data_IF_321805747325
#
_entry.id   IF_321805747325
#
_cell.length_a   1.000
_cell.length_b   1.000
_cell.length_c   1.000
_cell.angle_alpha   90.00
_cell.angle_beta   90.00
_cell.angle_gamma   90.00
#
_symmetry.space_group_name_H-M   'P 1'
#
loop_
_entity.id
_entity.type
_entity.pdbx_description
1 polymer ?
#
# COMPACT_ATOMS: atom_id res chain seq x y z
N UNK A 1 -20.63 -3.03 10.02
CA UNK A 1 -19.62 -3.31 9.15
C UNK A 1 -19.28 -2.43 8.12
N UNK A 2 -18.18 -1.81 7.99
CA UNK A 2 -17.61 -1.44 6.80
C UNK A 2 -16.53 -1.89 5.78
N UNK A 3 -16.13 -2.49 4.66
CA UNK A 3 -15.28 -3.03 4.25
C UNK A 3 -14.28 -2.12 3.29
N UNK A 4 -13.21 -2.35 3.21
CA UNK A 4 -12.76 -1.16 1.81
C UNK A 4 -11.85 -2.18 1.04
N UNK A 5 -12.04 -1.66 -0.41
CA UNK A 5 -11.26 -2.56 -1.29
C UNK A 5 -10.48 -1.28 -1.98
N UNK A 6 -9.43 -1.80 -1.74
CA UNK A 6 -8.49 -0.86 -3.02
C UNK A 6 -8.70 -1.15 -4.30
N UNK A 7 -8.47 -0.13 -5.38
CA UNK A 7 -8.81 -0.70 -6.74
C UNK A 7 -7.96 0.31 -7.75
N UNK A 8 -6.73 0.34 -6.78
CA UNK A 8 -5.76 1.01 -7.99
C UNK A 8 -4.50 0.25 -8.45
N UNK A 9 -4.62 0.49 -10.09
CA UNK A 9 -3.30 -0.15 -10.93
C UNK A 9 -2.02 0.25 -10.70
N UNK A 10 -0.78 -0.55 -11.20
CA UNK A 10 0.55 -0.10 -11.05
C UNK A 10 1.08 0.44 -12.40
N UNK A 11 1.65 1.30 -12.26
CA UNK A 11 2.79 1.27 -13.66
C UNK A 11 3.55 0.87 -13.73
N UNK A 12 3.47 -0.76 -14.22
CA UNK A 12 4.49 -1.43 -13.83
C UNK A 12 3.78 -2.50 -15.50
N UNK A 13 4.88 -2.71 -16.34
CA UNK A 13 4.77 -3.87 -17.20
C UNK A 13 3.88 -5.03 -17.13
N UNK A 14 3.00 -5.64 -17.16
CA UNK A 14 3.21 -6.92 -16.82
C UNK A 14 3.42 -8.15 -17.91
N UNK A 15 4.37 -9.23 -17.12
CA UNK A 15 4.99 -10.36 -17.71
C UNK A 15 4.48 -11.40 -17.53
N UNK A 16 3.20 -11.44 -16.95
CA UNK A 16 2.49 -12.86 -16.90
C UNK A 16 2.31 -13.78 -17.87
N UNK A 17 2.16 -13.15 -19.25
CA UNK A 17 2.01 -13.97 -20.66
C UNK A 17 0.46 -14.80 -20.64
N UNK A 18 -0.22 -14.42 -19.61
CA UNK A 18 -1.60 -14.75 -19.38
C UNK A 18 -2.57 -14.12 -20.19
N UNK A 19 -3.87 -14.82 -20.72
CA UNK A 19 -4.78 -15.18 -21.86
C UNK A 19 -5.51 -13.65 -21.18
N UNK A 20 -5.56 -13.59 -20.15
CA UNK A 20 -6.31 -12.33 -19.23
C UNK A 20 -5.43 -10.75 -18.86
N UNK A 21 -3.99 -11.40 -19.51
CA UNK A 21 -3.15 -10.00 -18.98
C UNK A 21 -3.58 -8.62 -19.48
N UNK A 22 -2.95 -7.67 -18.69
CA UNK A 22 -3.60 -6.10 -19.02
C UNK A 22 -3.09 -5.93 -20.34
N UNK A 23 -4.52 -5.28 -21.10
CA UNK A 23 -4.61 -4.76 -22.29
C UNK A 23 -3.58 -3.28 -22.49
N UNK A 24 -3.66 -3.04 -21.28
CA UNK A 24 -2.94 -1.36 -21.22
C UNK A 24 -1.38 -1.25 -20.80
N UNK A 25 -0.95 -0.80 -22.12
CA UNK A 25 0.58 -1.07 -22.06
C UNK A 25 1.23 -0.50 -20.77
N UNK A 26 2.37 -0.73 -19.68
CA UNK A 26 3.05 0.07 -19.01
C UNK A 26 2.07 0.20 -17.49
N UNK A 27 0.97 -0.91 -17.59
CA UNK A 27 0.10 -0.51 -16.52
C UNK A 27 -0.65 -1.96 -15.70
N UNK A 28 -0.57 -2.59 -15.03
CA UNK A 28 -1.14 -3.81 -14.54
C UNK A 28 -1.62 -3.36 -13.19
N UNK A 29 -2.30 -4.63 -12.25
CA UNK A 29 -2.36 -4.63 -11.13
C UNK A 29 -2.04 -5.91 -10.36
N UNK A 30 -0.62 -5.67 -10.64
CA UNK A 30 0.36 -6.41 -9.30
C UNK A 30 0.63 -6.50 -8.03
N UNK A 31 -0.46 -5.66 -7.37
CA UNK A 31 -0.56 -5.50 -6.11
C UNK A 31 -1.83 -6.57 -5.89
N UNK A 32 -2.49 -7.07 -6.68
CA UNK A 32 -3.79 -7.78 -6.69
C UNK A 32 -5.18 -6.96 -6.49
N UNK A 33 -5.45 -5.97 -6.71
CA UNK A 33 -6.21 -5.06 -6.12
C UNK A 33 -7.46 -5.13 -7.21
N UNK A 34 -7.06 -5.89 -8.61
CA UNK A 34 -8.33 -6.56 -9.19
C UNK A 34 -9.00 -7.47 -8.30
N UNK A 35 -8.42 -8.35 -7.41
CA UNK A 35 -9.08 -10.00 -6.78
C UNK A 35 -9.30 -8.77 -5.78
N UNK A 36 -9.27 -7.61 -5.10
CA UNK A 36 -9.76 -7.29 -4.13
C UNK A 36 -11.33 -6.93 -4.26
N UNK A 37 -11.26 -5.86 -5.64
CA UNK A 37 -12.59 -5.64 -6.10
C UNK A 37 -13.70 -6.79 -6.64
N UNK A 38 -12.94 -7.84 -6.99
CA UNK A 38 -13.89 -8.85 -7.23
C UNK A 38 -14.16 -9.85 -6.25
N UNK A 39 -13.43 -9.60 -4.54
CA UNK A 39 -13.59 -10.30 -3.54
C UNK A 39 -15.17 -9.09 -3.22
N UNK A 40 -14.92 -7.78 -3.09
CA UNK A 40 -16.05 -7.13 -3.01
C UNK A 40 -16.98 -7.63 -3.47
N UNK A 41 -17.36 -7.44 -4.37
CA UNK A 41 -18.44 -7.65 -5.20
C UNK A 41 -18.83 -8.74 -5.09
N UNK A 42 -18.13 -9.84 -4.80
CA UNK A 42 -19.14 -11.31 -4.68
C UNK A 42 -19.33 -11.25 -3.36
N UNK A 43 -18.80 -11.11 -2.30
CA UNK A 43 -19.10 -10.26 -1.02
C UNK A 43 -20.19 -9.63 -0.79
N UNK A 44 -20.58 -8.74 -1.59
CA UNK A 44 -22.08 -8.00 -1.41
C UNK A 44 -23.07 -8.85 -2.20
N UNK A 45 -22.95 -9.38 -2.91
CA UNK A 45 -23.95 -10.75 -3.63
C UNK A 45 -24.19 -11.34 -2.75
N UNK A 46 -23.27 -12.18 -2.10
CA UNK A 46 -23.23 -13.09 -1.04
C UNK A 46 -24.68 -12.58 0.37
N UNK A 47 -23.84 -11.63 0.65
CA UNK A 47 -24.80 -10.73 2.11
C UNK A 47 -25.97 -10.36 1.32
N UNK A 48 -26.03 -9.88 -0.12
CA UNK A 48 -27.25 -9.17 -0.65
C UNK A 48 -28.81 -10.39 -0.23
N UNK A 49 -28.27 -11.68 -0.86
CA UNK A 49 -28.81 -12.88 -0.50
C UNK A 49 -29.48 -13.16 0.76
N UNK A 50 -28.38 -12.91 1.87
CA UNK A 50 -28.24 -13.21 3.33
C UNK A 50 -29.41 -11.96 3.97
N UNK A 51 -29.27 -10.86 3.58
CA UNK A 51 -30.22 -9.96 3.96
C UNK A 51 -30.77 -10.03 5.05
N UNK A 52 -31.47 -10.98 5.37
CA UNK A 52 -32.92 -11.12 6.08
C UNK A 52 -32.25 -11.80 7.76
N UNK A 53 -31.35 -12.48 7.43
CA UNK A 53 -30.44 -13.23 8.32
C UNK A 53 -29.21 -12.33 9.18
N UNK A 54 -29.01 -10.52 8.57
CA UNK A 54 -28.12 -9.70 8.76
C UNK A 54 -28.42 -8.79 10.01
N UNK A 55 -27.88 -8.88 11.65
CA UNK A 55 -28.49 -7.65 12.32
C UNK A 55 -27.96 -6.86 12.44
N UNK A 56 -27.69 -6.05 11.13
CA UNK A 56 -27.06 -4.88 10.84
C UNK A 56 -26.56 -4.51 9.12
N UNK A 57 -25.67 -3.44 9.53
CA UNK A 57 -25.35 -3.13 8.02
C UNK A 57 -24.32 -3.55 7.54
N UNK A 58 -24.42 -3.46 6.34
CA UNK A 58 -22.65 -3.68 5.64
C UNK A 58 -22.81 -2.28 4.45
N UNK A 59 -21.13 -1.85 4.82
CA UNK A 59 -21.26 -0.89 3.50
C UNK A 59 -19.70 -1.25 2.90
N UNK A 60 -19.94 -1.57 1.50
CA UNK A 60 -18.69 -1.51 0.52
C UNK A 60 -18.08 -0.41 0.59
N UNK A 61 -16.82 -0.19 0.27
CA UNK A 61 -15.74 0.98 -0.14
C UNK A 61 -14.63 0.52 -1.37
N UNK A 62 -14.89 1.30 -1.92
CA UNK A 62 -13.76 0.78 -2.99
C UNK A 62 -12.81 2.06 -3.05
N UNK A 63 -11.64 1.69 -2.15
CA UNK A 63 -10.87 3.24 -2.16
C UNK A 63 -10.21 3.38 -3.33
N UNK A 64 -9.74 4.41 -3.75
CA UNK A 64 -9.04 4.66 -4.48
C UNK A 64 -7.42 4.83 -4.17
N UNK A 65 -6.52 5.51 -4.84
CA UNK A 65 -5.17 6.01 -4.43
C UNK A 65 -4.81 5.19 -3.41
N UNK A 66 -4.37 4.13 -2.97
CA UNK A 66 -3.91 3.53 -1.90
C UNK A 66 -2.75 3.50 -2.07
N UNK A 67 -1.72 3.30 -3.28
CA UNK A 67 -0.61 3.18 -3.41
C UNK A 67 0.57 4.45 -2.89
N UNK A 68 -0.25 5.88 -3.23
CA UNK A 68 0.41 7.18 -2.85
C UNK A 68 -0.46 7.28 -1.50
N UNK A 69 -0.70 6.54 -0.56
CA UNK A 69 -1.20 6.71 0.94
C UNK A 69 -2.07 7.83 0.69
N UNK A 70 -2.90 8.51 0.06
CA UNK A 70 -3.70 9.92 -0.15
C UNK A 70 -5.14 8.97 -0.16
N UNK A 71 -5.51 8.07 -0.74
CA UNK A 71 -7.03 7.64 -0.89
C UNK A 71 -7.58 7.21 0.73
N UNK A 72 -7.37 6.47 1.47
CA UNK A 72 -8.12 6.65 2.54
C UNK A 72 -8.26 8.22 3.66
N UNK A 73 -7.16 9.17 3.53
CA UNK A 73 -7.63 10.28 3.90
C UNK A 73 -8.88 10.91 3.18
N UNK A 74 -8.60 11.08 1.25
CA UNK A 74 -9.71 11.50 0.71
C UNK A 74 -11.10 11.08 0.86
N UNK A 75 -11.31 9.71 1.10
CA UNK A 75 -12.67 9.40 1.11
C UNK A 75 -12.70 9.57 2.80
N UNK A 76 -11.85 9.29 3.90
CA UNK A 76 -12.33 10.06 5.60
C UNK A 76 -12.74 11.19 5.04
N UNK A 77 -12.05 12.37 4.12
CA UNK A 77 -12.15 13.99 3.78
C UNK A 77 -13.79 14.42 3.70
N UNK A 78 -13.99 12.81 2.13
CA UNK A 78 -15.61 12.87 1.60
C UNK A 78 -16.60 12.64 2.51
N UNK A 79 -16.34 12.37 4.02
CA UNK A 79 -17.25 11.81 4.89
C UNK A 79 -17.85 10.69 5.29
N UNK A 80 -16.76 9.48 5.02
CA UNK A 80 -17.11 8.34 4.89
C UNK A 80 -17.41 8.16 6.69
N UNK A 81 -16.57 8.62 7.21
CA UNK A 81 -16.80 8.14 9.06
C UNK A 81 -17.65 9.08 9.47
N UNK A 82 -18.57 10.02 8.93
CA UNK A 82 -19.66 11.13 9.42
C UNK A 82 -21.13 10.22 8.90
N UNK A 83 -20.98 9.24 7.91
CA UNK A 83 -21.99 9.21 7.43
C UNK A 83 -22.95 8.02 7.87
N UNK A 84 -23.75 8.21 8.07
CA UNK A 84 -25.37 7.54 9.03
C UNK A 84 -25.55 5.97 8.06
N UNK A 85 -25.91 5.16 8.83
CA UNK A 85 -25.23 4.57 10.29
C UNK A 85 -23.76 4.79 10.05
N UNK A 86 -23.50 5.05 11.52
CA UNK A 86 -21.75 5.21 11.67
C UNK A 86 -20.92 3.59 11.89
N UNK A 87 -20.20 3.50 11.23
CA UNK A 87 -19.15 2.25 11.18
C UNK A 87 -19.13 1.49 12.79
N UNK A 88 -19.27 0.79 13.12
CA UNK A 88 -18.73 -0.13 14.20
C UNK A 88 -17.78 -0.71 14.23
N UNK A 89 -16.94 -1.27 12.90
CA UNK A 89 -15.69 -2.08 12.52
C UNK A 89 -15.50 -1.52 10.83
N UNK A 90 -14.51 -1.54 10.84
CA UNK A 90 -13.64 -1.78 9.72
C UNK A 90 -13.13 -3.05 9.43
N UNK A 91 -12.93 -3.39 7.82
CA UNK A 91 -12.58 -4.61 7.54
C UNK A 91 -11.84 -4.91 6.61
N UNK A 92 -10.73 -4.80 6.26
CA UNK A 92 -9.86 -4.69 5.44
C UNK A 92 -9.57 -6.05 4.63
N UNK A 93 -8.86 -6.54 3.55
CA UNK A 93 -8.11 -7.64 3.08
C UNK A 93 -7.55 -7.22 2.11
N UNK A 94 -5.70 -8.48 1.88
CA UNK A 94 -5.08 -7.94 1.18
C UNK A 94 -4.95 -9.74 0.68
N UNK A 95 -4.91 -9.79 -0.82
CA UNK A 95 -4.30 -11.31 -1.13
C UNK A 95 -2.46 -11.46 -0.91
N UNK A 96 -2.23 -12.19 -0.63
CA UNK A 96 -1.22 -12.56 -0.14
C UNK A 96 -0.46 -13.50 -0.65
N UNK A 97 0.98 -13.34 -1.59
CA UNK A 97 1.04 -14.73 -2.91
C UNK A 97 1.71 -15.87 -2.17
N UNK A 98 2.11 -15.28 -0.84
CA UNK A 98 2.69 -16.76 -0.26
C UNK A 98 1.62 -17.64 0.71
N UNK A 99 0.64 -17.32 1.15
CA UNK A 99 -0.65 -17.60 1.96
C UNK A 99 -0.98 -18.87 0.34
N UNK A 100 -1.60 -20.08 0.64
CA UNK A 100 -1.71 -21.29 0.00
C UNK A 100 -3.31 -20.97 -0.55
N UNK A 101 -4.12 -20.77 -1.48
CA UNK A 101 -5.68 -21.08 -1.71
C UNK A 101 -6.05 -21.49 -0.99
N UNK A 102 -7.42 -21.04 -0.54
CA UNK A 102 -8.32 -21.71 0.79
C UNK A 102 -7.48 -20.87 1.65
N UNK A 103 -6.70 -20.58 2.25
CA UNK A 103 -6.27 -20.24 3.32
C UNK A 103 -6.03 -18.92 3.75
N UNK A 104 -6.35 -18.17 4.86
CA UNK A 104 -6.66 -16.67 5.47
C UNK A 104 -5.77 -16.70 6.67
N UNK A 105 -4.37 -15.84 6.16
CA UNK A 105 -3.90 -15.35 7.51
C UNK A 105 -4.34 -13.87 8.51
N UNK A 106 -4.78 -14.31 9.85
CA UNK A 106 -5.00 -13.34 10.55
C UNK A 106 -4.04 -13.08 11.96
N UNK A 107 -3.67 -11.95 12.08
CA UNK A 107 -2.72 -12.17 13.51
C UNK A 107 -3.59 -10.93 14.49
N UNK A 108 -3.23 -11.27 15.98
CA UNK A 108 -3.89 -10.48 16.73
C UNK A 108 -3.03 -9.57 17.04
N UNK A 109 -3.09 -7.97 16.95
CA UNK A 109 -2.59 -6.85 17.12
C UNK A 109 -2.05 -6.40 15.28
N UNK A 110 -0.68 -5.20 15.56
CA UNK A 110 -0.38 -4.51 14.64
C UNK A 110 0.13 -6.03 13.51
N UNK A 111 -0.50 -5.99 12.34
CA UNK A 111 -0.60 -6.83 10.99
C UNK A 111 0.38 -6.06 9.84
N UNK A 112 0.31 -4.82 9.54
CA UNK A 112 0.70 -4.02 8.68
C UNK A 112 1.80 -3.14 9.34
N UNK A 113 3.07 -2.10 8.65
CA UNK A 113 3.40 -0.79 9.04
C UNK A 113 2.78 -0.31 8.67
N UNK A 114 2.87 1.41 9.46
CA UNK A 114 2.64 2.37 8.59
C UNK A 114 3.56 2.79 7.61
N UNK A 115 3.34 3.76 6.72
CA UNK A 115 3.95 4.11 5.35
C UNK A 115 3.98 5.56 5.52
N UNK A 116 5.48 5.96 5.26
CA UNK A 116 5.68 7.34 5.55
C UNK A 116 6.87 7.49 4.10
N UNK A 117 6.20 8.67 3.21
CA UNK A 117 6.85 9.00 2.38
C UNK A 117 8.06 10.00 2.41
N UNK A 118 9.03 10.09 2.02
CA UNK A 118 9.92 11.59 1.97
C UNK A 118 10.80 11.36 0.99
N UNK A 119 11.23 12.65 0.60
CA UNK A 119 12.68 13.15 -0.72
C UNK A 119 13.43 13.87 0.14
N UNK A 120 14.98 13.12 -0.38
CA UNK A 120 16.20 13.90 0.18
C UNK A 120 16.43 14.32 -1.10
N UNK A 121 17.02 15.93 -1.18
CA UNK A 121 17.82 16.63 -2.46
C UNK A 121 19.24 16.87 -1.40
N UNK A 122 20.14 16.13 -2.37
CA UNK A 122 21.42 16.31 -2.34
C UNK A 122 21.64 17.10 -3.03
N UNK A 123 22.73 18.16 -2.80
CA UNK A 123 23.02 19.50 -3.32
C UNK A 123 24.23 19.40 -3.21
N UNK A 124 25.59 19.47 -4.63
CA UNK A 124 26.64 19.15 -4.67
C UNK A 124 27.41 20.34 -4.68
N UNK A 125 28.89 20.76 -5.11
CA UNK A 125 29.32 21.93 -5.22
C UNK A 125 30.36 21.06 -6.86
N UNK A 126 30.03 21.78 -8.10
CA UNK A 126 30.29 22.02 -9.17
C UNK A 126 32.54 21.97 -8.53
N UNK A 127 33.39 21.16 -9.37
CA UNK A 127 34.88 21.59 -9.89
C UNK A 127 35.44 21.01 -10.72
N UNK A 128 36.67 20.89 -10.99
CA UNK A 128 37.45 20.40 -11.44
C UNK A 128 37.60 19.08 -11.18
N UNK A 129 37.79 17.86 -11.75
CA UNK A 129 38.28 16.33 -11.51
C UNK A 129 39.83 16.24 -10.51
N UNK A 130 40.19 17.15 -10.91
CA UNK A 130 41.83 16.63 -10.49
C UNK A 130 41.69 17.45 -8.89
N UNK A 131 41.16 18.38 -8.60
CA UNK A 131 40.48 19.13 -7.48
C UNK A 131 39.61 18.47 -6.44
N UNK A 132 39.23 17.32 -6.32
CA UNK A 132 38.47 17.13 -5.87
C UNK A 132 38.02 18.04 -3.79
N UNK A 133 39.17 18.59 -3.45
CA UNK A 133 39.11 19.10 -2.67
C UNK A 133 38.37 20.51 -2.40
N UNK A 134 38.21 20.75 -3.78
CA UNK A 134 37.51 22.54 -3.82
C UNK A 134 35.97 21.82 -4.65
N UNK A 135 35.28 20.49 -4.18
CA UNK A 135 34.12 19.86 -5.06
C UNK A 135 33.88 19.79 -3.80
N UNK A 136 32.12 19.16 -4.01
CA UNK A 136 31.23 18.40 -3.10
C UNK A 136 30.56 17.43 -3.94
N UNK A 137 31.29 16.31 -4.09
CA UNK A 137 30.46 15.00 -4.86
C UNK A 137 29.38 14.90 -4.30
N UNK A 138 27.67 15.12 -5.02
CA UNK A 138 26.89 14.77 -4.26
C UNK A 138 26.35 13.47 -4.44
N UNK A 139 27.16 12.49 -5.56
CA UNK A 139 26.94 11.04 -5.40
C UNK A 139 27.30 10.41 -4.66
N UNK A 140 28.71 10.66 -3.79
CA UNK A 140 29.53 10.13 -2.65
C UNK A 140 28.41 10.22 -1.96
N UNK A 141 28.06 11.52 -1.51
CA UNK A 141 27.03 12.19 -0.61
C UNK A 141 26.13 11.30 0.12
N UNK A 142 25.24 11.00 -1.26
CA UNK A 142 23.99 10.20 -1.44
C UNK A 142 24.33 8.89 -0.95
N UNK A 143 25.21 7.84 -1.24
CA UNK A 143 25.82 6.85 -1.37
C UNK A 143 26.18 6.96 0.32
N UNK A 144 26.66 7.44 1.12
CA UNK A 144 26.66 7.30 2.58
C UNK A 144 25.69 7.88 3.14
N UNK A 145 24.54 8.74 2.58
CA UNK A 145 23.49 8.53 3.11
C UNK A 145 22.63 7.84 2.77
N UNK A 146 22.26 6.75 1.79
CA UNK A 146 21.60 5.56 1.46
C UNK A 146 22.07 4.63 2.24
N UNK A 147 23.36 4.58 2.71
CA UNK A 147 23.84 3.40 3.46
C UNK A 147 23.92 3.16 5.17
N UNK A 148 23.59 5.07 5.61
CA UNK A 148 23.56 5.24 6.78
C UNK A 148 21.91 5.01 7.45
N UNK A 149 21.11 5.37 6.11
CA UNK A 149 19.58 5.28 6.52
C UNK A 149 19.51 3.52 6.60
N UNK A 150 19.94 2.96 6.62
CA UNK A 150 19.69 1.35 6.77
C UNK A 150 19.91 1.05 8.29
N UNK A 151 21.07 1.62 8.40
CA UNK A 151 21.08 1.71 10.12
C UNK A 151 20.16 2.03 11.03
N UNK A 152 18.74 2.71 10.37
CA UNK A 152 17.61 3.07 11.50
C UNK A 152 17.10 1.50 11.84
N UNK A 153 16.96 0.76 10.51
CA UNK A 153 16.16 -0.86 10.44
C UNK A 153 17.46 -1.67 11.60
N UNK A 154 18.66 -1.52 11.73
CA UNK A 154 19.41 -2.49 11.87
C UNK A 154 19.85 -2.04 13.81
N UNK A 155 19.75 -0.78 13.86
CA UNK A 155 20.37 0.16 15.21
C UNK A 155 19.70 0.43 15.70
N UNK A 156 18.92 1.49 15.35
CA UNK A 156 17.93 2.48 15.96
C UNK A 156 16.54 1.87 16.31
N UNK A 157 16.11 0.54 15.82
CA UNK A 157 14.70 0.28 15.79
C UNK A 157 14.67 -0.93 16.73
N UNK A 158 13.65 -1.49 17.44
CA UNK A 158 13.76 -2.40 18.61
C UNK A 158 13.34 -3.95 17.45
N UNK A 159 14.04 -4.71 18.25
CA UNK A 159 13.79 -5.94 16.96
C UNK A 159 12.52 -6.36 16.52
N UNK A 160 11.55 -6.50 17.49
CA UNK A 160 10.40 -6.38 17.83
C UNK A 160 9.34 -5.68 16.98
N UNK A 161 9.74 -4.30 16.69
CA UNK A 161 8.74 -3.88 15.35
C UNK A 161 9.49 -3.71 14.14
N UNK A 162 8.34 -4.24 13.34
CA UNK A 162 8.92 -4.75 11.92
C UNK A 162 9.17 -3.25 11.08
N UNK A 163 10.36 -2.77 10.63
CA UNK A 163 10.27 -1.37 10.08
C UNK A 163 11.55 -1.69 8.83
N UNK A 164 10.93 -1.17 7.44
CA UNK A 164 11.60 -1.21 6.25
C UNK A 164 11.59 0.21 6.13
N UNK A 165 13.04 0.47 5.47
CA UNK A 165 13.24 1.49 4.87
C UNK A 165 14.02 0.83 3.36
N UNK A 166 13.44 1.34 2.14
CA UNK A 166 13.39 1.32 0.83
C UNK A 166 13.23 2.28 -0.32
#
# INVERSE_FOLDING_TARGET
>A
LGDVYKRQALPIQEQTGLDFSSKNEGVSHSCGHDIHIVTALYSAKILQQHKDELNGNVRIVFQPAEENVTGAKAVIAAGLMQKEPLNDIVVGLHTHPQTPVGKICLKKGPMEAGNDYFKITVKGKCGHAAYPHNCVDPIVVSAYLITSLQTIVSRENMAVHPTVVT
#
